data_IF_712776259054
#
_entry.id   IF_712776259054
#
_cell.length_a   1.000
_cell.length_b   1.000
_cell.length_c   1.000
_cell.angle_alpha   90.00
_cell.angle_beta   90.00
_cell.angle_gamma   90.00
#
_symmetry.space_group_name_H-M   'P 1'
#
loop_
_entity.id
_entity.type
_entity.pdbx_description
1 polymer ?
#
# COMPACT_ATOMS: atom_id res chain seq x y z
N UNK A 1 -15.39 8.26 16.98
CA UNK A 1 -15.35 7.67 15.86
C UNK A 1 -16.66 7.47 15.72
N UNK A 2 -17.44 8.17 14.93
CA UNK A 2 -18.95 8.04 14.40
C UNK A 2 -18.85 7.80 13.03
N UNK A 3 -18.19 7.03 12.31
CA UNK A 3 -18.41 6.44 10.71
C UNK A 3 -19.36 5.58 11.23
N UNK A 4 -20.06 4.85 10.51
CA UNK A 4 -20.95 3.51 10.48
C UNK A 4 -20.08 2.58 10.01
N UNK A 5 -19.38 2.45 8.99
CA UNK A 5 -18.12 1.65 8.79
C UNK A 5 -16.84 2.54 8.60
N UNK A 6 -15.86 1.56 8.50
CA UNK A 6 -14.33 2.02 8.93
C UNK A 6 -13.73 0.46 8.66
N UNK A 7 -12.33 1.26 7.62
CA UNK A 7 -10.77 0.27 7.99
C UNK A 7 -10.32 0.96 7.76
N UNK A 8 -8.97 -0.09 8.55
CA UNK A 8 -7.52 0.73 7.99
C UNK A 8 -6.58 -0.06 7.69
N UNK A 9 -6.12 0.11 6.81
CA UNK A 9 -4.92 -1.28 6.10
C UNK A 9 -4.07 -0.12 6.06
N UNK A 10 -2.86 -1.23 6.26
CA UNK A 10 -1.36 -1.21 5.85
C UNK A 10 -0.81 -1.83 4.35
N UNK A 11 -0.08 -0.38 4.13
CA UNK A 11 0.96 -0.95 2.79
C UNK A 11 2.10 -1.75 3.24
N UNK A 12 2.21 -1.88 4.39
CA UNK A 12 3.71 -2.20 4.75
C UNK A 12 3.71 -3.76 4.58
N UNK A 13 2.61 -4.25 5.08
CA UNK A 13 2.38 -6.15 5.45
C UNK A 13 0.95 -6.40 4.66
N UNK A 14 -0.35 -5.56 4.21
CA UNK A 14 -1.50 -5.56 4.30
C UNK A 14 -2.63 -6.12 5.09
N UNK A 15 -1.48 -5.66 6.04
CA UNK A 15 -2.84 -6.21 7.35
C UNK A 15 -4.17 -5.23 7.35
N UNK A 16 -4.84 -5.45 7.99
CA UNK A 16 -6.25 -4.60 8.67
C UNK A 16 -5.57 -4.38 9.89
N UNK A 17 -5.49 -3.12 10.07
CA UNK A 17 -5.18 -2.65 11.40
C UNK A 17 -6.44 -2.13 12.35
N UNK A 18 -7.44 -1.57 11.89
CA UNK A 18 -8.73 -1.49 12.37
C UNK A 18 -9.68 -1.62 11.55
N UNK A 19 -11.05 -1.85 11.89
CA UNK A 19 -12.21 -2.21 11.50
C UNK A 19 -13.19 -2.17 12.04
N UNK A 20 -14.41 -1.71 11.27
CA UNK A 20 -15.29 -1.92 12.49
C UNK A 20 -17.07 -2.03 10.89
N UNK A 21 -17.69 -2.92 10.97
CA UNK A 21 -18.65 -2.77 9.75
C UNK A 21 -17.78 -3.14 8.10
N UNK A 22 -16.52 -3.26 8.06
CA UNK A 22 -16.33 -2.95 7.19
C UNK A 22 -16.63 -4.07 5.70
N UNK A 23 -17.31 -4.79 5.97
CA UNK A 23 -17.39 -5.71 4.96
C UNK A 23 -19.36 -5.49 4.40
N UNK A 24 -19.84 -4.57 5.19
CA UNK A 24 -21.25 -4.03 5.07
C UNK A 24 -21.53 -3.29 4.03
N UNK A 25 -22.66 -3.85 3.41
CA UNK A 25 -22.68 -3.22 1.87
C UNK A 25 -23.71 -2.02 2.35
N UNK A 26 -22.70 -0.23 1.79
CA UNK A 26 -23.49 1.10 1.71
C UNK A 26 -23.32 1.58 0.85
N UNK A 27 -23.99 3.01 0.29
CA UNK A 27 -24.03 3.44 -0.48
C UNK A 27 -22.54 4.39 -0.15
N UNK A 28 -21.81 4.37 -1.29
CA UNK A 28 -20.46 5.15 -1.48
C UNK A 28 -20.25 6.67 -2.12
N UNK A 29 -21.28 6.73 -2.29
CA UNK A 29 -21.81 8.67 -3.28
C UNK A 29 -20.25 8.71 -4.10
N UNK A 30 -19.82 9.85 -4.56
CA UNK A 30 -18.67 9.97 -5.28
C UNK A 30 -17.55 9.40 -5.39
N UNK A 31 -17.25 8.41 -4.03
CA UNK A 31 -16.09 7.21 -4.05
C UNK A 31 -16.30 6.61 -5.62
N UNK A 32 -17.61 6.35 -5.84
CA UNK A 32 -17.61 5.72 -7.58
C UNK A 32 -17.02 6.35 -8.14
N UNK A 33 -16.26 7.08 -8.43
CA UNK A 33 -15.54 7.96 -9.43
C UNK A 33 -14.40 7.72 -9.53
N UNK A 34 -13.12 6.83 -8.92
CA UNK A 34 -12.47 6.41 -8.75
C UNK A 34 -12.49 4.99 -9.86
N UNK A 35 -13.42 4.31 -9.68
CA UNK A 35 -13.38 3.19 -10.34
C UNK A 35 -13.72 3.80 -11.91
N UNK A 36 -14.65 4.61 -11.99
CA UNK A 36 -15.08 5.94 -13.46
C UNK A 36 -13.67 5.90 -14.05
N UNK A 37 -12.90 6.65 -13.34
CA UNK A 37 -11.30 7.22 -14.00
C UNK A 37 -10.64 5.99 -14.08
N UNK A 38 -10.75 5.06 -13.49
CA UNK A 38 -9.91 3.99 -13.53
C UNK A 38 -10.24 2.84 -14.99
N UNK A 39 -11.37 2.96 -14.88
CA UNK A 39 -12.01 2.44 -16.01
C UNK A 39 -11.80 3.30 -17.62
N UNK A 40 -11.78 4.10 -17.14
CA UNK A 40 -12.03 5.24 -18.35
C UNK A 40 -9.98 5.39 -19.01
N UNK A 41 -9.55 5.59 -18.39
CA UNK A 41 -8.19 5.64 -18.29
C UNK A 41 -7.70 3.97 -19.04
N UNK A 42 -7.99 3.43 -19.18
CA UNK A 42 -7.72 2.05 -20.12
C UNK A 42 -8.07 1.77 -21.36
N UNK A 43 -8.62 2.98 -21.25
CA UNK A 43 -9.93 2.97 -22.84
C UNK A 43 -9.42 4.40 -23.80
N UNK A 44 -9.34 5.32 -22.64
CA UNK A 44 -8.94 6.68 -23.83
C UNK A 44 -7.47 7.09 -23.25
N UNK A 45 -6.84 7.56 -24.34
CA UNK A 45 -5.55 8.42 -24.02
C UNK A 45 -6.20 9.73 -23.41
N UNK A 46 -5.01 10.82 -22.70
CA UNK A 46 -5.15 11.74 -21.78
C UNK A 46 -6.04 13.33 -22.77
N UNK A 47 -5.05 13.07 -23.87
CA UNK A 47 -4.84 14.29 -25.25
C UNK A 47 -6.45 13.93 -25.52
N UNK A 48 -6.82 12.84 -25.87
CA UNK A 48 -8.43 12.71 -26.74
C UNK A 48 -9.53 14.01 -26.39
N UNK A 49 -9.64 14.11 -27.64
CA UNK A 49 -11.06 15.28 -26.97
C UNK A 49 -12.40 14.69 -27.22
N UNK A 50 -12.79 14.76 -26.32
CA UNK A 50 -14.38 14.70 -26.01
C UNK A 50 -15.78 15.43 -26.41
N UNK A 51 -16.31 15.27 -27.03
CA UNK A 51 -17.29 15.96 -27.28
C UNK A 51 -18.47 15.80 -25.82
N UNK A 52 -19.14 16.63 -25.00
CA UNK A 52 -20.16 16.21 -23.50
C UNK A 52 -21.11 15.59 -24.74
N UNK A 53 -21.50 14.53 -24.04
CA UNK A 53 -23.19 14.06 -24.21
C UNK A 53 -24.42 14.91 -23.92
N UNK A 54 -25.12 15.01 -24.22
CA UNK A 54 -26.36 15.84 -23.99
C UNK A 54 -26.82 15.27 -21.92
N UNK A 55 -27.13 13.76 -21.85
CA UNK A 55 -27.06 12.93 -20.73
C UNK A 55 -26.06 13.48 -19.69
N UNK A 56 -24.88 13.96 -20.08
CA UNK A 56 -23.77 14.31 -19.25
C UNK A 56 -23.99 15.81 -18.73
N UNK A 57 -24.37 16.57 -19.46
CA UNK A 57 -24.57 17.81 -19.27
C UNK A 57 -26.07 18.08 -18.42
N UNK A 58 -26.75 16.95 -18.31
CA UNK A 58 -28.22 17.15 -17.29
C UNK A 58 -27.57 16.66 -15.98
N UNK A 59 -26.56 16.09 -16.16
CA UNK A 59 -26.42 15.30 -14.57
C UNK A 59 -26.18 16.41 -13.24
N UNK A 60 -27.56 16.45 -12.31
CA UNK A 60 -27.42 17.46 -11.43
C UNK A 60 -26.09 17.56 -10.34
N UNK A 61 -26.52 18.26 -9.14
CA UNK A 61 -25.38 17.85 -7.98
C UNK A 61 -23.97 18.64 -8.31
N UNK A 62 -22.61 18.33 -7.90
CA UNK A 62 -21.58 18.53 -8.19
C UNK A 62 -20.98 18.39 -9.69
N UNK A 63 -21.04 19.48 -10.16
CA UNK A 63 -20.72 19.81 -11.96
C UNK A 63 -19.72 20.61 -12.16
N UNK A 64 -18.86 20.78 -13.18
CA UNK A 64 -18.28 21.59 -13.78
C UNK A 64 -18.89 22.54 -15.04
N UNK A 65 -20.30 22.66 -14.79
CA UNK A 65 -21.30 23.27 -15.66
C UNK A 65 -20.82 22.67 -17.23
N UNK A 66 -20.63 21.49 -17.81
CA UNK A 66 -20.75 21.24 -19.21
C UNK A 66 -22.03 21.40 -19.47
N UNK A 67 -21.40 22.23 -20.71
CA UNK A 67 -22.55 22.03 -21.92
C UNK A 67 -22.74 21.32 -23.07
N UNK A 68 -24.03 20.73 -23.45
CA UNK A 68 -24.06 19.72 -24.75
C UNK A 68 -23.13 20.20 -25.91
N UNK A 69 -22.15 19.23 -26.52
CA UNK A 69 -21.41 19.68 -27.19
C UNK A 69 -20.10 20.53 -26.99
N UNK A 70 -19.99 20.70 -26.09
CA UNK A 70 -18.59 20.89 -25.50
C UNK A 70 -17.37 20.24 -25.51
N UNK A 71 -16.50 20.74 -26.13
CA UNK A 71 -15.22 19.83 -26.64
C UNK A 71 -13.96 19.98 -25.15
N UNK A 72 -13.55 18.75 -24.44
CA UNK A 72 -12.89 19.02 -23.71
C UNK A 72 -11.65 17.67 -23.74
N UNK A 73 -10.50 17.46 -23.24
CA UNK A 73 -9.56 16.88 -23.22
C UNK A 73 -9.62 15.82 -21.95
N UNK A 74 -9.51 14.41 -22.32
CA UNK A 74 -10.26 13.52 -21.42
C UNK A 74 -9.67 13.63 -20.04
N UNK A 75 -7.84 14.72 -20.39
CA UNK A 75 -7.15 15.03 -18.87
C UNK A 75 -8.31 15.96 -17.98
N UNK A 76 -8.65 16.67 -18.37
CA UNK A 76 -9.62 17.58 -17.49
C UNK A 76 -10.91 17.04 -16.91
N UNK A 77 -11.24 16.22 -18.21
CA UNK A 77 -13.13 15.53 -17.50
C UNK A 77 -12.35 14.42 -16.45
N UNK A 78 -11.07 14.18 -16.34
CA UNK A 78 -10.45 12.91 -15.07
C UNK A 78 -9.85 14.28 -13.66
N UNK A 79 -9.31 15.66 -14.32
CA UNK A 79 -9.45 16.39 -13.26
C UNK A 79 -10.82 16.43 -12.22
N UNK A 80 -12.05 17.22 -13.39
CA UNK A 80 -13.18 17.64 -12.83
C UNK A 80 -13.86 16.15 -12.26
N UNK A 81 -13.82 15.26 -12.56
CA UNK A 81 -14.22 14.04 -11.77
C UNK A 81 -13.49 13.34 -10.41
N UNK A 82 -12.10 14.08 -10.76
CA UNK A 82 -11.25 13.51 -9.26
C UNK A 82 -11.52 14.61 -8.10
N UNK A 83 -11.15 15.80 -8.94
CA UNK A 83 -10.53 17.45 -8.21
C UNK A 83 -12.23 17.77 -7.42
N UNK A 84 -12.80 18.19 -8.06
CA UNK A 84 -14.21 19.05 -7.75
C UNK A 84 -15.40 17.93 -7.55
N UNK A 85 -14.64 16.41 -7.80
CA UNK A 85 -16.06 15.45 -7.85
C UNK A 85 -17.05 15.83 -8.99
N UNK A 86 -17.08 16.14 -9.94
CA UNK A 86 -17.84 16.81 -11.18
C UNK A 86 -18.76 15.34 -11.16
N UNK A 87 -20.04 15.35 -11.40
CA UNK A 87 -21.32 14.12 -11.75
C UNK A 87 -21.10 13.84 -13.66
N UNK A 88 -21.09 15.09 -14.18
CA UNK A 88 -21.23 15.69 -15.88
C UNK A 88 -19.83 15.02 -16.54
N UNK A 89 -18.90 15.96 -15.43
CA UNK A 89 -17.33 15.05 -16.09
C UNK A 89 -17.19 13.56 -16.10
N UNK A 90 -17.65 12.92 -14.68
CA UNK A 90 -17.52 11.53 -14.67
C UNK A 90 -18.52 10.91 -15.51
N UNK A 91 -19.67 11.17 -16.30
CA UNK A 91 -20.45 11.12 -17.15
C UNK A 91 -20.10 11.26 -18.83
N UNK A 92 -19.56 11.89 -18.84
CA UNK A 92 -19.47 12.28 -20.25
C UNK A 92 -17.96 11.36 -20.37
N UNK A 93 -16.92 11.29 -19.59
CA UNK A 93 -16.14 9.69 -19.53
C UNK A 93 -16.55 8.48 -19.36
N UNK A 94 -17.45 8.62 -18.89
CA UNK A 94 -18.27 6.96 -19.59
C UNK A 94 -18.87 6.87 -20.06
N UNK A 95 -19.47 7.66 -21.23
CA UNK A 95 -19.92 7.76 -22.79
C UNK A 95 -19.30 7.40 -23.38
N UNK A 96 -17.90 8.37 -23.09
CA UNK A 96 -16.57 8.33 -24.10
C UNK A 96 -16.28 6.77 -24.13
N UNK A 97 -15.82 6.38 -22.81
CA UNK A 97 -14.86 5.37 -22.85
C UNK A 97 -16.57 3.92 -23.02
N UNK A 98 -17.12 4.07 -22.79
CA UNK A 98 -18.17 2.91 -22.74
C UNK A 98 -19.42 3.20 -24.53
N UNK A 99 -19.58 3.80 -24.86
CA UNK A 99 -20.23 4.57 -25.91
C UNK A 99 -21.44 4.71 -25.36
N UNK A 100 -22.25 4.32 -23.78
CA UNK A 100 -23.35 4.82 -23.37
C UNK A 100 -23.22 4.46 -21.61
N UNK A 101 -24.11 5.04 -20.98
CA UNK A 101 -23.95 5.61 -19.26
C UNK A 101 -24.06 3.41 -19.04
N UNK A 102 -25.13 2.60 -19.84
CA UNK A 102 -25.22 1.32 -19.61
C UNK A 102 -24.33 0.62 -19.64
N UNK A 103 -23.64 0.62 -20.87
CA UNK A 103 -22.36 -0.01 -21.32
C UNK A 103 -21.10 0.16 -20.16
N UNK A 104 -21.03 1.17 -19.92
CA UNK A 104 -19.78 1.79 -19.23
C UNK A 104 -20.18 1.54 -17.64
N UNK A 105 -21.05 1.19 -17.22
CA UNK A 105 -21.62 0.35 -16.11
C UNK A 105 -21.37 -0.67 -15.61
N UNK A 106 -21.60 -1.63 -17.17
CA UNK A 106 -21.26 -3.14 -17.44
C UNK A 106 -19.91 -3.10 -16.94
N UNK A 107 -18.89 -2.04 -17.67
CA UNK A 107 -18.24 -2.27 -17.49
C UNK A 107 -17.05 -2.27 -16.06
N UNK A 108 -17.54 -1.06 -15.42
CA UNK A 108 -17.19 -0.95 -14.01
C UNK A 108 -17.66 -2.46 -13.19
N UNK A 109 -18.82 -2.84 -13.53
CA UNK A 109 -18.77 -4.26 -12.79
C UNK A 109 -18.08 -5.28 -13.12
N UNK A 110 -17.84 -5.44 -14.13
CA UNK A 110 -16.47 -6.03 -14.41
C UNK A 110 -15.22 -5.91 -13.80
N UNK A 111 -14.96 -4.74 -14.12
CA UNK A 111 -13.70 -4.84 -13.38
C UNK A 111 -13.65 -4.92 -11.90
N UNK A 112 -14.83 -4.27 -11.07
CA UNK A 112 -15.04 -4.58 -9.25
C UNK A 112 -15.10 -6.47 -9.18
N UNK A 113 -15.96 -7.17 -10.02
CA UNK A 113 -15.54 -8.36 -10.15
C UNK A 113 -13.86 -8.91 -10.16
N UNK A 114 -13.26 -8.29 -11.21
CA UNK A 114 -11.36 -8.19 -11.72
C UNK A 114 -10.72 -7.94 -10.44
N UNK A 115 -11.21 -6.95 -9.50
CA UNK A 115 -10.35 -6.95 -8.67
C UNK A 115 -10.78 -7.58 -7.41
N UNK A 116 -11.86 -8.19 -6.93
CA UNK A 116 -11.88 -9.00 -6.28
C UNK A 116 -12.75 -8.06 -4.89
N UNK A 117 -13.51 -6.92 -5.30
CA UNK A 117 -14.69 -6.14 -5.12
C UNK A 117 -15.89 -6.92 -4.84
N UNK A 118 -16.03 -7.92 -3.50
CA UNK A 118 -17.26 -8.78 -3.54
C UNK A 118 -18.39 -8.13 -3.13
N UNK A 119 -18.48 -6.72 -2.46
CA UNK A 119 -19.28 -6.20 -1.91
C UNK A 119 -19.75 -5.12 -2.60
N UNK A 120 -19.15 -4.96 -3.60
CA UNK A 120 -19.50 -3.64 -4.66
C UNK A 120 -20.21 -3.84 -6.07
N UNK A 121 -20.84 -2.47 -6.01
CA UNK A 121 -22.35 -3.14 -7.30
C UNK A 121 -22.23 -1.33 -7.77
N UNK A 122 -22.26 -1.55 -9.09
CA UNK A 122 -22.34 -0.02 -9.80
C UNK A 122 -23.26 -0.18 -10.49
N UNK A 123 -24.33 1.15 -10.40
CA UNK A 123 -25.63 1.62 -11.35
C UNK A 123 -25.70 2.40 -11.99
N UNK A 124 -24.66 3.70 -11.55
CA UNK A 124 -23.71 5.08 -12.74
C UNK A 124 -22.60 4.96 -12.43
N UNK A 125 -22.28 6.07 -13.21
CA UNK A 125 -20.78 6.32 -13.37
C UNK A 125 -19.76 7.36 -11.79
N UNK A 126 -20.98 8.00 -11.60
CA UNK A 126 -20.69 9.69 -10.90
C UNK A 126 -21.21 9.13 -9.37
N UNK A 127 -22.22 8.29 -8.84
CA UNK A 127 -22.50 7.89 -7.52
C UNK A 127 -23.59 8.62 -6.85
N UNK A 128 -24.32 9.14 -7.44
CA UNK A 128 -25.83 9.53 -7.04
C UNK A 128 -26.18 8.19 -6.40
N UNK A 129 -27.42 8.34 -5.89
CA UNK A 129 -28.61 7.45 -4.77
C UNK A 129 -29.29 6.87 -6.04
N UNK A 130 -28.58 5.51 -5.69
CA UNK A 130 -29.87 4.54 -6.78
C UNK A 130 -29.78 2.85 -6.14
N UNK A 131 -30.50 2.71 -6.13
CA UNK A 131 -30.89 1.18 -5.55
C UNK A 131 -30.24 0.16 -5.95
N UNK A 132 -29.27 -0.38 -5.17
CA UNK A 132 -28.57 -1.42 -4.81
C UNK A 132 -27.04 -0.82 -5.46
N UNK A 133 -26.84 0.75 -5.66
CA UNK A 133 -25.48 0.83 -5.79
C UNK A 133 -24.54 1.16 -4.46
N UNK A 134 -24.38 0.39 -4.21
CA UNK A 134 -23.52 -0.24 -3.10
C UNK A 134 -21.60 -0.81 -3.10
N UNK A 135 -21.35 0.10 -1.73
CA UNK A 135 -19.29 -0.72 -2.18
C UNK A 135 -19.68 -0.96 -0.10
N UNK A 136 -18.38 -1.69 0.19
CA UNK A 136 -17.54 -1.64 1.73
C UNK A 136 -16.46 -0.85 1.78
N UNK A 137 -16.50 -0.48 2.76
CA UNK A 137 -15.70 0.23 3.25
C UNK A 137 -13.80 -0.24 2.92
N UNK A 138 -14.36 -1.94 3.21
CA UNK A 138 -12.88 -2.94 2.53
C UNK A 138 -12.41 -2.60 1.06
N UNK A 139 -13.24 -2.95 0.38
CA UNK A 139 -13.71 -2.94 -1.16
C UNK A 139 -13.02 -1.53 -1.57
N UNK A 140 -13.56 -0.44 -0.75
CA UNK A 140 -13.09 1.06 -1.20
C UNK A 140 -11.83 1.40 -0.65
N UNK A 141 -11.15 0.67 -0.10
CA UNK A 141 -9.84 1.05 0.74
C UNK A 141 -8.80 0.37 -0.39
N UNK A 142 -9.28 -1.04 -1.02
CA UNK A 142 -9.07 -2.00 -2.35
C UNK A 142 -9.08 -1.37 -3.49
N UNK A 143 -10.07 -0.60 -3.96
CA UNK A 143 -9.77 0.20 -4.96
C UNK A 143 -9.20 1.12 -5.04
N UNK A 144 -9.00 2.34 -3.95
CA UNK A 144 -8.15 3.43 -3.97
C UNK A 144 -6.79 2.99 -4.59
N UNK A 145 -6.11 1.84 -3.45
CA UNK A 145 -4.90 1.03 -3.69
C UNK A 145 -4.79 0.85 -4.72
N UNK A 146 -5.47 0.10 -5.56
CA UNK A 146 -5.41 -0.30 -7.27
C UNK A 146 -5.47 1.01 -8.31
N UNK A 147 -6.70 1.86 -8.29
CA UNK A 147 -6.33 3.01 -8.39
C UNK A 147 -5.16 3.80 -8.66
N UNK A 148 -4.46 4.07 -7.49
CA UNK A 148 -3.36 4.70 -6.95
C UNK A 148 -1.99 4.20 -7.54
N UNK A 149 -2.02 2.78 -8.51
CA UNK A 149 -1.10 2.42 -9.24
C UNK A 149 -1.05 3.35 -10.90
N UNK A 150 -1.86 3.77 -10.81
CA UNK A 150 -1.83 4.61 -11.98
C UNK A 150 -1.36 5.89 -11.55
N UNK A 151 -0.47 6.28 -12.18
CA UNK A 151 0.22 7.73 -12.32
C UNK A 151 -0.73 8.76 -11.91
N UNK A 152 -1.53 8.91 -13.29
CA UNK A 152 -2.74 9.75 -13.07
C UNK A 152 -3.77 10.28 -12.43
N UNK A 153 -4.41 8.90 -11.78
CA UNK A 153 -5.13 8.96 -10.56
C UNK A 153 -4.42 9.19 -9.31
N UNK A 154 -3.29 9.11 -9.07
CA UNK A 154 -2.06 9.36 -7.56
C UNK A 154 -2.25 10.61 -7.63
N UNK A 155 -1.91 11.05 -9.02
CA UNK A 155 -1.47 12.92 -9.07
C UNK A 155 -2.68 13.55 -9.03
N UNK A 156 -3.82 13.57 -9.82
CA UNK A 156 -5.22 14.54 -9.16
C UNK A 156 -5.99 13.83 -8.12
N UNK A 157 -5.82 13.32 -7.85
CA UNK A 157 -6.50 12.51 -6.53
C UNK A 157 -5.82 12.98 -5.20
N UNK A 158 -4.75 13.78 -5.38
CA UNK A 158 -4.07 14.08 -4.10
C UNK A 158 -3.82 15.83 -4.41
N UNK A 159 -4.61 16.47 -5.47
CA UNK A 159 -4.48 17.76 -5.93
C UNK A 159 -5.45 18.68 -5.08
N UNK A 160 -4.98 20.00 -4.09
CA UNK A 160 -5.86 20.63 -3.57
C UNK A 160 -6.30 21.38 -4.05
N UNK A 161 -6.06 22.01 -5.73
CA UNK A 161 -7.02 22.60 -6.71
C UNK A 161 -5.99 22.22 -8.16
N UNK A 162 -6.69 22.34 -9.14
CA UNK A 162 -6.27 22.58 -10.58
C UNK A 162 -6.76 23.40 -11.39
N UNK A 163 -6.51 23.21 -12.72
CA UNK A 163 -7.05 24.34 -13.28
C UNK A 163 -6.83 23.39 -14.54
N UNK A 164 -8.10 23.54 -15.43
CA UNK A 164 -8.14 22.96 -16.80
C UNK A 164 -7.64 23.83 -18.31
N UNK A 165 -7.62 23.28 -18.85
CA UNK A 165 -6.80 23.36 -20.61
C UNK A 165 -7.65 25.06 -20.66
N UNK A 166 -9.48 25.08 -20.77
CA UNK A 166 -9.91 26.26 -20.97
C UNK A 166 -10.04 27.38 -20.37
N UNK A 167 -9.09 27.32 -18.73
CA UNK A 167 -8.64 28.08 -17.53
C UNK A 167 -9.74 28.07 -16.50
N UNK A 168 -10.30 27.42 -16.61
CA UNK A 168 -11.76 26.93 -15.67
C UNK A 168 -10.43 26.78 -14.01
N UNK A 169 -10.73 26.98 -13.00
CA UNK A 169 -9.86 26.90 -11.74
C UNK A 169 -10.92 26.05 -10.97
N UNK A 170 -10.60 24.90 -10.56
CA UNK A 170 -11.53 23.62 -9.50
C UNK A 170 -10.85 23.47 -8.38
N UNK A 171 -11.41 23.42 -7.50
CA UNK A 171 -11.05 22.79 -6.30
C UNK A 171 -11.56 22.03 -5.51
N UNK A 172 -10.40 21.25 -4.69
CA UNK A 172 -10.90 19.68 -4.14
C UNK A 172 -11.78 19.66 -3.25
N UNK A 173 -12.57 18.58 -3.31
CA UNK A 173 -13.71 18.17 -1.82
C UNK A 173 -13.07 17.61 -1.35
N UNK A 174 -11.52 17.43 -0.87
CA UNK A 174 -10.88 16.94 0.05
C UNK A 174 -10.13 18.02 0.75
N UNK A 175 -10.88 18.36 2.20
CA UNK A 175 -9.97 19.41 2.89
C UNK A 175 -8.57 18.48 3.37
N UNK A 176 -8.63 17.04 4.24
CA UNK A 176 -7.47 16.91 4.58
C UNK A 176 -5.90 16.85 3.79
N UNK A 177 -6.23 16.79 2.32
CA UNK A 177 -4.95 17.02 1.58
C UNK A 177 -4.10 18.18 1.95
N UNK A 178 -5.08 19.37 1.91
CA UNK A 178 -4.05 20.36 2.79
C UNK A 178 -3.78 20.74 4.21
N UNK A 179 -4.89 20.04 4.96
CA UNK A 179 -4.43 20.08 6.42
C UNK A 179 -3.82 18.93 7.06
N UNK A 180 -3.41 18.05 6.38
CA UNK A 180 -3.04 16.09 6.83
C UNK A 180 -1.77 16.19 6.49
N UNK A 181 -0.41 16.29 6.55
CA UNK A 181 0.78 15.81 6.21
C UNK A 181 0.67 14.82 5.73
N UNK A 182 1.40 14.29 4.77
CA UNK A 182 1.22 12.79 4.29
C UNK A 182 0.56 12.15 3.94
N UNK A 183 -0.79 12.74 3.30
CA UNK A 183 -2.03 12.62 2.72
C UNK A 183 -1.48 12.66 1.28
N UNK A 184 -1.62 11.50 0.55
CA UNK A 184 -0.50 11.68 -1.10
C UNK A 184 -2.33 11.59 -1.87
N UNK A 185 -3.36 11.32 -1.78
CA UNK A 185 -4.49 11.28 -2.54
C UNK A 185 -5.88 10.48 -1.33
N UNK A 186 -6.86 10.97 -2.15
CA UNK A 186 -7.86 10.43 -1.99
C UNK A 186 -9.28 10.68 -2.90
N UNK A 187 -10.27 10.38 -2.14
CA UNK A 187 -11.67 10.48 -2.14
C UNK A 187 -12.55 10.56 -1.85
N UNK A 188 -13.33 11.97 -1.45
CA UNK A 188 -14.62 12.28 -0.58
C UNK A 188 -16.00 12.03 -1.60
N UNK A 189 -17.03 11.56 -0.91
CA UNK A 189 -18.29 11.19 -1.25
C UNK A 189 -19.34 11.85 -0.11
N UNK A 190 -20.56 12.32 -0.73
CA UNK A 190 -21.44 12.81 -0.20
C UNK A 190 -22.77 12.81 -0.61
N UNK A 191 -24.10 11.97 -0.09
CA UNK A 191 -25.70 11.84 -0.77
C UNK A 191 -26.50 11.67 0.36
N UNK A 192 -27.87 12.07 0.31
CA UNK A 192 -28.40 11.70 1.73
C UNK A 192 -28.53 10.48 2.01
N UNK A 193 -28.15 9.29 1.29
CA UNK A 193 -28.42 8.12 1.57
C UNK A 193 -26.91 7.68 2.19
N UNK A 194 -26.59 8.32 1.94
CA UNK A 194 -24.47 7.92 2.08
C UNK A 194 -24.08 8.36 3.20
N UNK A 195 -24.55 9.52 3.80
CA UNK A 195 -23.66 10.62 4.51
C UNK A 195 -22.65 11.05 3.78
N UNK A 196 -22.00 11.19 4.76
CA UNK A 196 -20.57 11.64 4.33
C UNK A 196 -19.78 10.49 4.65
N UNK A 197 -18.97 10.40 3.60
CA UNK A 197 -17.77 9.46 3.14
C UNK A 197 -16.61 10.16 2.70
N UNK A 198 -15.57 8.91 3.03
CA UNK A 198 -14.25 9.31 2.33
C UNK A 198 -13.12 8.24 2.49
N UNK A 199 -12.08 8.36 1.15
CA UNK A 199 -11.27 7.27 1.63
C UNK A 199 -9.80 7.66 1.26
N UNK A 200 -9.19 7.30 1.96
CA UNK A 200 -7.49 8.00 1.45
C UNK A 200 -6.46 7.49 1.86
N UNK A 201 -5.11 7.47 1.27
CA UNK A 201 -3.77 7.07 1.27
C UNK A 201 -2.51 8.06 1.42
N UNK A 202 -2.59 7.74 3.03
CA UNK A 202 -1.42 8.74 3.29
C UNK A 202 0.19 8.00 3.71
N UNK A 203 1.48 8.60 3.51
CA UNK A 203 2.50 7.91 3.44
C UNK A 203 3.80 9.14 4.06
N UNK A 204 3.99 8.21 5.34
CA UNK A 204 5.35 8.78 5.88
C UNK A 204 6.66 7.57 5.38
N UNK A 205 7.63 8.23 5.04
CA UNK A 205 8.65 7.24 4.89
C UNK A 205 8.36 6.20 3.64
N UNK A 206 8.17 5.03 4.44
CA UNK A 206 8.20 3.89 4.24
C UNK A 206 7.03 3.25 4.18
N UNK A 207 6.38 3.96 5.52
CA UNK A 207 4.79 3.54 6.23
C UNK A 207 3.87 4.08 5.21
N UNK A 208 3.06 3.50 4.41
CA UNK A 208 1.91 4.09 3.95
C UNK A 208 0.34 3.46 4.26
N UNK A 209 -0.52 3.65 4.66
CA UNK A 209 -1.66 3.47 5.36
C UNK A 209 -2.89 3.93 4.01
N UNK A 210 -4.11 3.32 4.15
CA UNK A 210 -5.15 3.61 3.54
C UNK A 210 -6.22 3.17 4.52
N UNK A 211 -7.09 4.38 4.31
CA UNK A 211 -7.90 4.26 5.51
C UNK A 211 -9.35 4.83 4.62
N UNK A 212 -10.57 4.05 4.90
CA UNK A 212 -12.02 4.69 4.56
C UNK A 212 -13.07 4.54 5.66
N UNK A 213 -13.93 5.87 5.76
CA UNK A 213 -14.89 5.81 6.64
C UNK A 213 -16.11 6.18 5.60
N UNK A 214 -17.24 5.50 6.13
CA UNK A 214 -18.52 5.04 5.24
C UNK A 214 -19.71 6.15 6.44
N UNK A 215 -20.47 6.50 6.15
CA UNK A 215 -21.50 7.19 6.49
C UNK A 215 -21.51 8.06 7.83
N UNK A 216 -21.17 8.86 7.98
CA UNK A 216 -20.47 9.94 8.79
C UNK A 216 -21.89 10.71 8.98
N UNK A 217 -22.32 11.42 10.03
CA UNK A 217 -23.16 12.66 10.09
C UNK A 217 -22.37 13.86 9.74
N UNK A 218 -21.35 13.95 9.44
CA UNK A 218 -21.32 15.46 8.94
C UNK A 218 -19.33 15.59 8.46
N UNK A 219 -19.38 16.58 7.51
CA UNK A 219 -17.95 16.69 6.68
C UNK A 219 -17.02 16.56 7.60
N UNK A 220 -17.16 17.48 9.04
CA UNK A 220 -16.20 17.54 10.15
C UNK A 220 -15.91 16.19 10.87
N UNK A 221 -17.22 15.70 11.37
CA UNK A 221 -16.94 14.10 12.17
C UNK A 221 -15.88 13.27 10.30
N UNK A 222 -16.68 13.31 9.57
CA UNK A 222 -15.54 12.86 8.11
C UNK A 222 -14.28 12.83 7.73
N UNK A 223 -13.74 14.03 8.17
CA UNK A 223 -12.53 14.65 8.21
C UNK A 223 -11.57 14.35 9.86
N UNK A 224 -12.17 14.28 10.33
CA UNK A 224 -12.04 14.11 12.50
C UNK A 224 -11.11 12.72 12.02
N UNK A 225 -12.29 12.19 11.70
CA UNK A 225 -12.22 10.05 12.53
C UNK A 225 -11.32 9.53 10.85
N UNK A 226 -11.42 10.17 9.81
CA UNK A 226 -10.26 9.55 8.50
C UNK A 226 -8.98 10.25 8.88
N UNK A 227 -8.92 11.13 9.40
CA UNK A 227 -7.61 12.01 10.26
C UNK A 227 -7.12 11.10 11.39
N UNK A 228 -7.88 11.11 12.02
CA UNK A 228 -8.01 9.72 13.27
C UNK A 228 -7.12 8.49 12.63
N UNK A 229 -7.90 8.05 12.13
CA UNK A 229 -7.40 6.26 11.50
C UNK A 229 -6.28 6.35 11.04
N UNK A 230 -5.96 7.72 9.81
CA UNK A 230 -4.71 7.46 9.37
C UNK A 230 -3.74 7.52 9.70
N UNK A 231 -3.60 8.64 11.44
CA UNK A 231 -2.33 9.13 12.15
C UNK A 231 -2.37 7.45 13.10
N UNK A 232 -2.92 6.59 13.37
CA UNK A 232 -3.40 5.56 13.94
C UNK A 232 -2.42 4.47 13.34
N UNK A 233 -2.69 4.35 11.99
CA UNK A 233 -2.35 3.44 10.76
C UNK A 233 -0.31 3.90 11.01
N UNK A 234 -0.56 4.89 10.90
CA UNK A 234 0.86 5.59 10.41
C UNK A 234 1.82 5.32 11.87
N UNK A 235 0.93 5.97 13.04
CA UNK A 235 1.85 5.54 14.24
C UNK A 235 2.17 3.88 15.03
N UNK A 236 1.33 3.07 14.16
CA UNK A 236 1.20 1.68 14.36
C UNK A 236 2.82 0.58 13.97
N UNK A 237 3.57 1.25 13.00
CA UNK A 237 4.97 1.21 12.19
C UNK A 237 5.82 2.39 13.18
N UNK A 238 7.02 1.83 13.06
CA UNK A 238 8.43 2.14 13.41
C UNK A 238 9.13 2.25 12.79
N UNK A 239 10.12 3.11 12.63
CA UNK A 239 11.75 2.74 11.75
C UNK A 239 12.44 2.21 12.83
N UNK A 240 13.02 0.69 12.20
CA UNK A 240 13.52 -0.11 13.15
C UNK A 240 14.75 -1.18 12.64
N UNK A 241 15.82 -0.84 13.26
CA UNK A 241 17.01 -1.28 12.39
C UNK A 241 17.20 -2.81 12.85
N UNK A 242 16.79 -3.41 11.44
CA UNK A 242 16.19 -4.91 11.28
C UNK A 242 17.55 -5.19 11.35
N UNK A 243 18.86 -5.02 10.78
CA UNK A 243 19.70 -6.10 10.92
C UNK A 243 20.80 -4.45 11.16
N UNK A 244 21.79 -4.88 12.23
CA UNK A 244 22.76 -4.78 12.64
C UNK A 244 24.48 -5.06 12.36
N UNK A 245 25.46 -4.32 11.86
CA UNK A 245 26.46 -5.14 11.79
C UNK A 245 26.86 -4.76 12.65
N UNK A 246 27.00 -4.30 14.14
CA UNK A 246 27.36 -4.55 15.31
C UNK A 246 27.70 -5.64 16.00
N UNK A 247 25.86 -6.59 15.46
CA UNK A 247 26.45 -7.60 16.06
C UNK A 247 26.15 -8.89 15.62
N UNK A 248 26.70 -10.04 16.61
CA UNK A 248 26.99 -11.70 16.13
C UNK A 248 25.99 -12.18 16.18
N UNK A 249 25.74 -12.41 14.42
CA UNK A 249 24.15 -13.26 14.71
C UNK A 249 24.42 -14.62 14.46
N UNK A 250 26.03 -15.06 14.27
CA UNK A 250 25.74 -16.91 14.41
C UNK A 250 27.67 -16.97 14.72
N UNK A 251 27.72 -18.01 15.50
CA UNK A 251 29.33 -18.46 15.37
C UNK A 251 28.94 -19.99 14.81
N UNK A 252 30.34 -20.26 13.49
CA UNK A 252 30.60 -21.51 12.84
C UNK A 252 31.43 -22.01 13.32
N UNK A 253 31.48 -23.27 13.70
CA UNK A 253 32.79 -24.05 14.16
C UNK A 253 33.49 -24.21 12.53
N UNK A 254 34.73 -24.23 13.28
CA UNK A 254 35.82 -24.44 11.73
C UNK A 254 36.55 -26.12 12.27
N UNK A 255 37.48 -26.44 12.05
CA UNK A 255 37.71 -27.58 12.11
C UNK A 255 39.16 -27.62 12.73
N UNK A 256 39.81 -28.76 13.50
CA UNK A 256 41.52 -28.59 14.13
C UNK A 256 41.18 -28.16 15.28
N UNK A 257 39.90 -27.89 16.42
CA UNK A 257 40.20 -27.56 17.51
C UNK A 257 40.03 -25.66 16.97
N UNK A 258 40.17 -25.03 16.33
CA UNK A 258 40.08 -23.56 16.27
C UNK A 258 38.96 -22.76 17.17
N UNK A 259 38.85 -21.81 16.99
CA UNK A 259 37.65 -20.85 17.57
C UNK A 259 36.73 -20.72 16.35
N UNK A 260 35.71 -20.97 16.72
CA UNK A 260 34.58 -20.40 16.13
C UNK A 260 34.63 -19.43 15.15
N UNK A 261 34.53 -19.04 13.94
CA UNK A 261 33.70 -18.08 13.01
C UNK A 261 32.86 -17.55 13.09
N UNK A 262 32.94 -16.10 13.77
CA UNK A 262 31.77 -15.06 13.90
C UNK A 262 31.30 -14.63 13.00
N UNK A 263 29.91 -14.83 13.00
CA UNK A 263 29.15 -13.82 11.44
C UNK A 263 28.49 -12.65 11.81
N UNK A 264 28.49 -11.69 11.21
CA UNK A 264 28.21 -10.17 11.04
C UNK A 264 27.63 -10.27 9.83
N UNK A 265 26.49 -9.11 10.25
CA UNK A 265 25.92 -8.20 8.57
C UNK A 265 26.99 -7.25 8.42
N UNK A 266 27.34 -6.98 6.81
CA UNK A 266 28.08 -6.22 6.49
C UNK A 266 27.82 -4.45 6.23
N UNK A 267 26.09 -4.52 6.66
CA UNK A 267 25.95 -3.41 6.45
C UNK A 267 24.40 -3.07 7.28
N UNK A 268 23.92 -1.94 8.13
CA UNK A 268 22.29 -2.12 8.50
C UNK A 268 21.47 -2.09 7.91
N UNK A 269 20.37 -2.84 8.35
CA UNK A 269 19.17 -2.29 7.36
C UNK A 269 18.07 -1.90 8.64
N UNK A 270 17.35 -0.73 7.92
CA UNK A 270 16.62 -0.05 8.41
C UNK A 270 15.07 -0.29 7.61
N UNK A 271 14.07 -0.88 8.47
CA UNK A 271 12.91 -1.41 8.00
C UNK A 271 11.23 -0.87 8.35
N UNK A 272 10.49 -0.52 8.14
CA UNK A 272 9.59 -0.29 8.93
C UNK A 272 8.80 -1.27 9.87
N UNK A 273 8.91 -1.74 11.61
CA UNK A 273 8.20 -2.94 11.75
C UNK A 273 7.20 -1.93 12.75
N UNK A 274 5.97 -3.16 12.60
CA UNK A 274 4.74 -3.11 13.92
C UNK A 274 5.95 -2.66 15.23
N UNK A 275 4.66 -2.11 15.89
CA UNK A 275 5.07 -1.76 17.55
C UNK A 275 4.21 -2.56 18.23
N UNK A 276 3.25 -3.63 18.01
CA UNK A 276 2.32 -4.72 18.64
C UNK A 276 3.12 -5.93 18.74
N UNK A 277 4.11 -6.45 17.83
CA UNK A 277 4.33 -7.65 17.83
C UNK A 277 6.20 -7.73 17.25
N UNK A 278 7.23 -8.35 17.89
CA UNK A 278 8.52 -8.92 17.21
C UNK A 278 8.67 -9.45 15.90
N UNK A 279 9.67 -9.07 15.54
CA UNK A 279 10.08 -9.74 14.64
C UNK A 279 11.05 -10.81 14.78
N UNK A 280 11.08 -11.63 13.99
CA UNK A 280 11.61 -13.14 13.90
C UNK A 280 13.27 -12.97 13.04
N UNK A 281 13.99 -13.36 14.05
CA UNK A 281 15.21 -13.57 13.13
C UNK A 281 15.30 -15.23 13.08
N UNK A 282 15.96 -15.25 11.80
CA UNK A 282 16.19 -17.00 11.08
C UNK A 282 17.79 -16.80 10.36
N UNK A 283 18.61 -17.99 10.84
CA UNK A 283 20.22 -18.04 10.53
C UNK A 283 20.09 -19.00 9.65
N UNK A 284 20.46 -18.67 8.29
CA UNK A 284 20.98 -20.23 7.50
C UNK A 284 22.62 -19.88 7.46
N UNK A 285 23.25 -20.96 7.99
CA UNK A 285 24.58 -20.80 7.89
C UNK A 285 24.99 -22.76 8.15
N UNK A 286 26.11 -22.74 7.45
CA UNK A 286 26.87 -24.22 7.41
C UNK A 286 26.97 -24.60 8.81
N UNK A 287 27.11 -25.91 9.20
CA UNK A 287 27.42 -26.92 10.30
C UNK A 287 28.63 -26.33 10.75
N UNK A 288 29.53 -26.44 10.00
CA UNK A 288 31.12 -26.18 10.00
C UNK A 288 31.56 -25.43 8.45
N UNK A 289 32.02 -24.51 8.75
CA UNK A 289 33.16 -23.86 7.84
C UNK A 289 34.35 -24.31 7.12
N UNK A 290 34.63 -24.45 5.79
CA UNK A 290 35.60 -25.27 5.52
C UNK A 290 36.57 -23.81 5.67
N UNK A 291 38.12 -24.21 6.08
CA UNK A 291 39.45 -23.65 5.72
C UNK A 291 40.04 -23.42 4.82
N UNK A 292 41.10 -22.29 4.31
CA UNK A 292 40.58 -21.35 4.86
C UNK A 292 39.17 -20.13 5.15
N UNK A 293 39.09 -19.64 5.74
CA UNK A 293 38.01 -18.53 5.90
C UNK A 293 38.02 -17.30 5.47
N UNK A 294 38.03 -16.26 5.12
CA UNK A 294 38.77 -14.61 4.49
C UNK A 294 37.63 -14.11 5.26
N UNK A 295 38.17 -12.77 5.72
CA UNK A 295 37.52 -12.03 6.02
C UNK A 295 36.51 -11.44 5.34
N UNK A 296 35.29 -10.87 5.65
CA UNK A 296 34.04 -10.51 4.87
C UNK A 296 33.93 -11.59 4.10
N UNK A 297 34.23 -12.79 4.50
CA UNK A 297 33.93 -13.94 3.14
C UNK A 297 32.52 -14.81 3.73
N UNK A 298 31.11 -14.78 2.82
CA UNK A 298 30.18 -14.65 2.82
C UNK A 298 29.73 -16.10 3.24
N UNK A 299 29.55 -16.65 4.37
CA UNK A 299 29.22 -17.76 5.00
C UNK A 299 27.60 -18.41 5.17
N UNK A 300 26.77 -17.35 5.24
CA UNK A 300 25.69 -17.68 5.82
C UNK A 300 24.71 -16.74 5.34
N UNK A 301 23.27 -16.66 5.41
CA UNK A 301 22.22 -15.67 5.54
C UNK A 301 21.28 -15.27 6.62
N UNK A 302 20.97 -14.02 6.99
CA UNK A 302 19.91 -13.68 7.58
C UNK A 302 18.90 -13.37 7.39
N UNK A 303 17.49 -14.01 7.55
CA UNK A 303 16.16 -13.65 7.56
C UNK A 303 15.53 -13.30 8.35
N UNK A 304 15.05 -11.80 8.25
CA UNK A 304 13.87 -11.29 9.34
C UNK A 304 12.79 -11.59 8.83
N UNK A 305 11.98 -11.78 9.56
CA UNK A 305 10.40 -12.11 9.33
C UNK A 305 9.51 -11.24 10.06
N UNK A 306 8.50 -10.85 9.74
CA UNK A 306 7.23 -10.37 10.06
C UNK A 306 5.79 -11.43 9.87
N UNK A 307 6.07 -12.44 10.80
CA UNK A 307 4.90 -13.81 10.38
C UNK A 307 5.83 -14.84 9.32
N UNK A 308 4.73 -14.60 8.38
CA UNK A 308 5.50 -15.35 6.88
C UNK A 308 5.65 -14.13 6.28
N UNK A 309 5.68 -13.23 6.29
CA UNK A 309 6.42 -12.09 5.44
C UNK A 309 8.19 -11.99 5.83
N UNK A 310 8.68 -11.93 4.79
CA UNK A 310 10.41 -11.68 5.24
C UNK A 310 10.26 -10.34 4.70
N UNK A 311 10.80 -9.63 5.87
CA UNK A 311 10.68 -7.71 6.14
C UNK A 311 12.26 -7.54 5.96
N UNK A 312 13.68 -8.53 5.99
CA UNK A 312 14.98 -8.29 5.43
C UNK A 312 15.68 -9.87 4.68
N UNK A 313 16.18 -9.36 4.12
CA UNK A 313 17.42 -10.33 3.76
C UNK A 313 18.80 -9.56 4.42
N UNK A 314 19.89 -10.41 4.76
CA UNK A 314 21.27 -9.73 4.68
C UNK A 314 22.09 -11.16 4.56
N UNK A 315 23.48 -10.68 4.09
CA UNK A 315 24.62 -11.90 4.19
C UNK A 315 24.76 -11.81 5.08
N UNK A 316 25.58 -13.30 5.95
CA UNK A 316 26.45 -13.07 6.95
C UNK A 316 28.05 -13.49 6.32
N UNK A 317 28.38 -12.55 6.91
CA UNK A 317 30.06 -12.64 7.00
C UNK A 317 31.03 -13.17 8.04
N UNK A 318 32.01 -13.66 7.58
CA UNK A 318 32.79 -13.56 8.53
C UNK A 318 33.62 -12.38 9.11
N UNK A 319 33.60 -12.09 10.16
CA UNK A 319 33.87 -11.09 11.16
C UNK A 319 35.43 -11.00 11.39
N UNK A 320 36.36 -12.21 10.80
CA UNK A 320 37.90 -12.15 10.88
C UNK A 320 38.47 -13.60 9.98
N UNK A 321 39.88 -12.80 9.47
CA UNK A 321 39.83 -14.64 8.63
C UNK A 321 40.38 -15.70 9.43
N UNK A 322 39.99 -16.66 9.20
CA UNK A 322 40.73 -18.05 9.54
C UNK A 322 41.64 -18.91 9.04
N UNK A 323 43.18 -18.81 9.05
CA UNK A 323 44.18 -19.65 8.36
C UNK A 323 43.65 -21.35 8.58
N UNK A 324 44.33 -21.85 7.64
CA UNK A 324 44.33 -23.21 7.96
C UNK A 324 45.18 -23.75 9.01
N UNK A 325 45.45 -24.54 9.65
CA UNK A 325 46.62 -25.25 10.73
C UNK A 325 47.83 -26.16 9.88
N UNK A 326 48.63 -25.51 10.33
CA UNK A 326 49.87 -26.14 9.72
C UNK A 326 49.86 -27.56 10.15
N UNK A 327 50.89 -28.07 9.23
CA UNK A 327 51.30 -29.91 9.43
C UNK A 327 51.45 -30.23 10.86
N UNK A 328 52.17 -29.49 11.46
CA UNK A 328 52.78 -29.51 12.95
C UNK A 328 51.11 -29.41 13.96
N UNK A 329 50.58 -28.36 13.41
CA UNK A 329 49.27 -28.65 14.35
C UNK A 329 48.40 -29.41 14.22
N UNK A 330 47.91 -29.55 13.11
CA UNK A 330 47.14 -30.75 12.81
C UNK A 330 47.53 -31.72 13.39
N UNK A 331 48.67 -32.44 13.31
CA UNK A 331 49.42 -33.36 14.04
C UNK A 331 49.14 -33.73 16.21
N UNK A 332 49.57 -32.81 16.15
CA UNK A 332 49.43 -32.17 17.64
C UNK A 332 47.58 -32.47 17.70
N UNK A 333 46.80 -31.72 17.11
CA UNK A 333 45.18 -32.08 17.16
C UNK A 333 45.14 -33.10 17.35
N UNK A 334 45.51 -34.41 16.12
CA UNK A 334 45.28 -35.49 16.05
C UNK A 334 45.65 -36.63 17.12
N UNK A 335 47.50 -36.36 17.45
CA UNK A 335 47.48 -36.81 18.93
C UNK A 335 46.92 -37.02 20.47
N UNK A 336 46.07 -35.55 20.31
CA UNK A 336 45.63 -34.78 21.36
C UNK A 336 43.81 -35.71 21.48
N UNK A 337 43.30 -35.91 20.29
CA UNK A 337 42.54 -36.66 20.55
C UNK A 337 41.86 -37.92 20.72
N UNK A 338 43.26 -38.75 20.24
CA UNK A 338 43.30 -40.29 20.05
C UNK A 338 43.70 -40.85 21.81
N UNK A 339 44.51 -39.65 22.11
CA UNK A 339 44.50 -39.99 24.06
C UNK A 339 43.02 -39.95 24.10
N UNK A 340 42.71 -39.21 23.97
CA UNK A 340 41.48 -38.59 24.88
C UNK A 340 40.20 -39.56 24.82
N UNK A 341 40.14 -40.65 23.82
CA UNK A 341 39.27 -41.48 23.24
C UNK A 341 39.86 -42.79 24.28
N UNK A 342 41.29 -42.86 24.44
CA UNK A 342 41.74 -43.69 25.35
C UNK A 342 41.73 -43.65 26.48
N UNK A 343 41.72 -42.62 27.24
CA UNK A 343 41.56 -42.58 28.76
C UNK A 343 40.02 -42.69 29.12
N UNK A 344 39.32 -42.31 27.78
CA UNK A 344 37.41 -42.51 28.13
C UNK A 344 37.01 -44.07 27.97
N UNK A 345 38.06 -44.94 27.12
CA UNK A 345 37.70 -46.50 27.40
C UNK A 345 38.23 -47.01 28.68
N UNK A 346 38.78 -46.51 29.42
CA UNK A 346 39.24 -47.04 30.69
C UNK A 346 39.06 -46.57 32.10
N UNK A 347 37.76 -45.69 31.75
CA UNK A 347 36.81 -45.29 32.70
C UNK A 347 36.00 -45.65 32.82
#
# INVERSE_FOLDING_TARGET
MQAQAYVVQSSVDGRTLAARSADTQRPMASITKLMTVLVALERLPLDRVVTVPAVAARVGESSLDLDAGERLPVRDLVIGALVPSANDAATALAVAAGGSVPRFVTLMNREARKLGLTGTHYRNPHGLDEAGHVSTARDIATLLRVALRNPVIRRYAGMASARLSDGRAVDSTDNLISEVPGIVAGKTGHTSNAGWSQVAYARVGRVGITAAVLGEPSEASRDADLAALLRFGLASYRPSRVVDPGRTYASVPVGWGLEPVRLVAPRALVRPAPIDRPLVERMVVPAVAALPVRDGQRLGTLVVRDGDRVVARSPLVAAAARSEPGALEKAGWLAGRTVHHLVGLVS
#
